data_IF_629652057449
#
_entry.id   IF_629652057449
#
_cell.length_a   1.000
_cell.length_b   1.000
_cell.length_c   1.000
_cell.angle_alpha   90.00
_cell.angle_beta   90.00
_cell.angle_gamma   90.00
#
_symmetry.space_group_name_H-M   'P 1'
#
loop_
_entity.id
_entity.type
_entity.pdbx_description
1 polymer ?
#
# COMPACT_ATOMS: atom_id res chain seq x y z
N UNK A 1 -8.21 14.88 12.61
CA UNK A 1 -8.08 13.79 12.50
C UNK A 1 -8.92 12.90 13.15
N UNK A 2 -9.23 11.72 13.08
CA UNK A 2 -10.64 11.06 13.20
C UNK A 2 -10.43 10.90 14.85
N UNK A 3 -11.32 10.56 15.38
CA UNK A 3 -11.43 9.75 16.50
C UNK A 3 -11.07 8.51 17.30
N UNK A 4 -10.41 7.95 17.92
CA UNK A 4 -9.76 6.65 18.15
C UNK A 4 -11.12 5.78 18.14
N UNK A 5 -12.69 6.30 18.38
CA UNK A 5 -13.04 4.93 18.31
C UNK A 5 -13.99 5.21 16.39
N UNK A 6 -13.77 6.25 15.36
CA UNK A 6 -13.61 6.41 14.24
C UNK A 6 -12.65 5.16 13.67
N UNK A 7 -11.36 5.30 14.03
CA UNK A 7 -10.44 4.78 13.50
C UNK A 7 -10.83 3.23 14.10
N UNK A 8 -11.11 2.90 15.08
CA UNK A 8 -11.49 1.17 15.31
C UNK A 8 -12.57 0.97 15.06
N UNK A 9 -13.64 1.52 14.48
CA UNK A 9 -14.36 0.97 13.60
C UNK A 9 -14.07 0.52 11.83
N UNK A 10 -12.81 1.82 11.63
CA UNK A 10 -12.20 1.32 10.46
C UNK A 10 -11.43 0.45 9.89
N UNK A 11 -11.03 -0.37 11.52
CA UNK A 11 -10.34 -1.33 11.50
C UNK A 11 -10.76 -2.57 11.91
N UNK A 12 -12.39 -3.04 11.91
CA UNK A 12 -12.86 -3.98 12.24
C UNK A 12 -12.89 -5.28 11.94
N UNK A 13 -13.24 -6.35 11.78
CA UNK A 13 -13.43 -7.97 11.80
C UNK A 13 -12.95 -7.81 10.20
N UNK A 14 -13.67 -7.35 9.59
CA UNK A 14 -13.87 -7.59 8.58
C UNK A 14 -12.09 -6.56 7.72
N UNK A 15 -11.05 -6.38 8.35
CA UNK A 15 -10.27 -5.48 7.46
C UNK A 15 -8.87 -6.56 7.55
N UNK A 16 -8.87 -7.80 8.97
CA UNK A 16 -8.01 -8.42 9.06
C UNK A 16 -9.09 -9.80 9.59
N UNK A 17 -9.48 -10.56 7.97
CA UNK A 17 -10.80 -11.62 8.08
C UNK A 17 -9.70 -12.51 8.97
N UNK A 18 -9.84 -13.86 9.77
CA UNK A 18 -9.33 -14.82 10.43
C UNK A 18 -9.33 -15.59 9.54
N UNK A 19 -10.00 -15.63 8.37
CA UNK A 19 -9.63 -16.89 7.18
C UNK A 19 -8.17 -16.65 6.59
N UNK A 20 -7.25 -15.47 7.00
CA UNK A 20 -5.89 -15.37 6.50
C UNK A 20 -5.95 -14.51 4.93
N UNK A 21 -7.13 -14.64 4.21
CA UNK A 21 -7.47 -14.20 2.69
C UNK A 21 -8.27 -13.10 2.58
N UNK A 22 -7.74 -12.14 1.76
CA UNK A 22 -8.96 -11.42 1.08
C UNK A 22 -9.57 -11.32 0.30
N UNK A 23 -8.72 -11.99 -1.16
CA UNK A 23 -9.53 -12.22 -2.36
C UNK A 23 -9.63 -14.17 -2.37
N UNK A 24 -9.44 -14.21 -3.88
CA UNK A 24 -9.25 -15.77 -3.65
C UNK A 24 -8.64 -16.08 -4.43
N UNK A 25 -8.19 -17.61 -4.56
CA UNK A 25 -6.97 -17.80 -4.61
C UNK A 25 -5.56 -17.43 -5.44
N UNK A 26 -6.91 -16.95 -6.84
CA UNK A 26 -5.89 -16.28 -7.56
C UNK A 26 -5.68 -14.78 -7.32
N UNK A 27 -6.01 -14.78 -6.44
CA UNK A 27 -5.65 -12.94 -5.97
C UNK A 27 -4.65 -12.98 -5.18
N UNK A 28 -4.54 -14.04 -3.95
CA UNK A 28 -4.02 -14.16 -2.82
C UNK A 28 -2.24 -15.25 -3.98
N UNK A 29 -2.46 -15.52 -4.72
CA UNK A 29 -1.05 -16.04 -5.53
C UNK A 29 -0.60 -14.70 -6.20
N UNK A 30 -1.63 -14.03 -6.81
CA UNK A 30 -1.10 -12.71 -7.51
C UNK A 30 -0.28 -11.48 -6.46
N UNK A 31 -0.88 -11.82 -5.15
CA UNK A 31 0.04 -11.04 -3.95
C UNK A 31 0.76 -11.31 -3.87
N UNK A 32 1.20 -12.81 -3.21
CA UNK A 32 2.30 -13.46 -3.38
C UNK A 32 3.21 -13.05 -4.32
N UNK A 33 3.25 -13.02 -5.31
CA UNK A 33 4.62 -12.99 -6.47
C UNK A 33 4.64 -11.37 -6.20
N UNK A 34 3.95 -10.23 -6.27
CA UNK A 34 4.25 -9.14 -6.01
C UNK A 34 5.70 -8.98 -4.69
N UNK A 35 4.73 -9.19 -3.79
CA UNK A 35 5.93 -9.56 -2.34
C UNK A 35 6.86 -10.11 -2.77
N UNK A 36 7.27 -11.54 -3.56
CA UNK A 36 8.60 -11.94 -4.18
C UNK A 36 9.10 -10.82 -4.66
N UNK A 37 9.02 -10.42 -5.92
CA UNK A 37 9.15 -10.01 -6.67
C UNK A 37 9.36 -8.13 -5.91
N UNK A 38 9.22 -7.60 -4.81
CA UNK A 38 9.44 -6.67 -3.99
C UNK A 38 10.88 -7.23 -2.82
N UNK A 39 11.01 -8.67 -2.68
CA UNK A 39 11.41 -9.11 -1.28
C UNK A 39 12.83 -8.98 -2.72
N UNK A 40 12.73 -9.59 -3.61
CA UNK A 40 14.11 -9.91 -4.84
C UNK A 40 14.66 -8.17 -4.72
N UNK A 41 13.89 -6.76 -5.12
CA UNK A 41 13.98 -5.60 -5.23
C UNK A 41 14.94 -5.40 -3.95
N UNK A 42 14.26 -5.43 -2.67
CA UNK A 42 14.81 -4.90 -1.41
C UNK A 42 15.88 -5.87 -1.43
N UNK A 43 15.89 -7.14 -1.46
CA UNK A 43 17.47 -7.65 -1.35
C UNK A 43 18.78 -7.25 -1.93
N UNK A 44 18.27 -6.77 -3.45
CA UNK A 44 19.21 -6.02 -4.47
C UNK A 44 19.87 -4.95 -3.95
N UNK A 45 18.80 -4.06 -3.47
CA UNK A 45 18.97 -3.02 -3.07
C UNK A 45 19.91 -2.56 -1.74
N UNK A 46 19.71 -3.02 -1.00
CA UNK A 46 19.57 -3.18 0.52
C UNK A 46 20.81 -3.61 0.85
N UNK A 47 22.02 -3.09 1.70
CA UNK A 47 23.12 -3.59 2.48
C UNK A 47 22.65 -4.46 2.90
N UNK A 48 23.78 -5.22 3.39
CA UNK A 48 23.23 -6.36 4.64
C UNK A 48 22.98 -6.06 5.80
N UNK A 49 21.84 -6.60 6.50
CA UNK A 49 21.72 -6.43 8.17
C UNK A 49 20.22 -6.24 8.12
N UNK A 50 19.61 -6.56 8.98
CA UNK A 50 18.18 -6.69 9.21
C UNK A 50 17.12 -5.00 8.51
N UNK A 51 15.81 -5.91 8.06
CA UNK A 51 14.81 -5.56 7.78
C UNK A 51 13.86 -5.60 8.10
N UNK A 52 13.04 -4.27 8.19
CA UNK A 52 11.82 -3.36 8.80
C UNK A 52 11.26 -3.40 8.43
N UNK A 53 9.44 -4.35 8.15
CA UNK A 53 8.17 -3.81 7.41
C UNK A 53 7.28 -3.22 8.26
N UNK A 54 7.36 -1.95 8.01
CA UNK A 54 6.44 -1.40 8.69
C UNK A 54 4.72 -0.91 8.04
N UNK A 55 3.69 -1.40 8.80
CA UNK A 55 2.01 -2.35 7.82
C UNK A 55 2.37 -3.48 7.40
N UNK A 56 3.53 -4.72 8.18
CA UNK A 56 3.62 -5.55 7.59
C UNK A 56 2.69 -7.05 7.34
N UNK A 57 1.31 -6.22 7.77
CA UNK A 57 0.08 -6.99 7.71
C UNK A 57 0.33 -8.77 8.08
N UNK A 58 -0.26 -9.51 7.26
CA UNK A 58 0.10 -11.11 7.57
C UNK A 58 1.55 -11.90 7.54
N UNK A 59 2.84 -10.46 6.79
CA UNK A 59 4.18 -10.87 6.82
C UNK A 59 4.28 -11.27 5.95
N UNK A 60 3.82 -11.84 4.68
CA UNK A 60 3.80 -12.11 3.31
C UNK A 60 5.86 -11.56 3.07
N UNK A 61 5.96 -10.25 3.20
CA UNK A 61 6.73 -10.27 2.22
C UNK A 61 7.92 -10.24 3.27
N UNK A 62 7.89 -10.31 4.93
CA UNK A 62 8.90 -10.89 5.64
C UNK A 62 9.19 -12.21 5.49
N UNK A 63 8.42 -13.23 5.07
CA UNK A 63 8.49 -14.67 4.63
C UNK A 63 9.37 -14.92 3.12
N UNK A 64 8.94 -13.38 1.91
CA UNK A 64 9.66 -13.81 1.45
C UNK A 64 11.18 -13.17 0.96
N UNK A 65 11.47 -12.44 2.23
CA UNK A 65 12.44 -11.68 2.61
C UNK A 65 13.54 -13.00 3.59
N UNK A 66 12.57 -13.44 4.40
CA UNK A 66 13.45 -14.62 4.26
C UNK A 66 13.80 -16.11 3.93
N UNK A 67 12.96 -15.98 2.57
CA UNK A 67 13.15 -16.89 2.10
C UNK A 67 14.40 -16.92 0.57
N UNK A 68 14.78 -15.50 0.68
CA UNK A 68 16.15 -14.88 0.07
C UNK A 68 17.41 -15.02 1.37
N UNK A 69 16.99 -15.65 2.44
CA UNK A 69 17.83 -15.54 3.60
C UNK A 69 18.45 -14.05 4.22
N UNK A 70 17.31 -13.23 4.13
CA UNK A 70 17.40 -11.83 4.81
C UNK A 70 17.05 -11.95 6.44
N UNK A 71 17.31 -11.26 7.34
CA UNK A 71 16.68 -11.33 8.57
C UNK A 71 15.61 -9.65 8.56
N UNK A 72 14.48 -10.56 8.57
CA UNK A 72 12.87 -9.37 8.79
C UNK A 72 12.42 -9.67 9.77
N UNK A 73 12.03 -8.42 10.45
CA UNK A 73 10.99 -8.04 10.98
C UNK A 73 9.98 -7.03 11.33
N UNK A 74 8.51 -7.23 11.56
CA UNK A 74 7.58 -6.07 10.95
C UNK A 74 6.85 -5.25 12.63
N UNK A 75 6.23 -4.36 11.90
CA UNK A 75 5.32 -3.75 12.86
C UNK A 75 4.17 -3.93 12.34
N UNK A 76 3.08 -4.17 12.78
CA UNK A 76 1.63 -4.12 12.79
C UNK A 76 0.84 -3.74 13.59
N UNK A 77 -0.20 -3.16 13.43
CA UNK A 77 -1.41 -2.78 14.75
C UNK A 77 -2.34 -4.22 14.71
N UNK A 78 -2.33 -5.15 15.88
CA UNK A 78 -2.56 -6.23 16.45
C UNK A 78 -1.84 -7.24 15.69
N UNK A 79 -0.68 -7.72 16.04
CA UNK A 79 0.01 -8.78 15.36
C UNK A 79 -0.60 -10.03 15.70
N UNK A 80 -0.68 -10.96 14.78
CA UNK A 80 -0.79 -12.66 14.87
C UNK A 80 0.37 -13.15 14.82
N UNK A 81 1.48 -12.52 14.61
CA UNK A 81 2.78 -13.15 14.50
C UNK A 81 3.86 -12.72 15.79
N UNK A 82 4.74 -13.87 15.81
CA UNK A 82 6.02 -13.37 16.76
C UNK A 82 7.17 -12.33 16.15
N UNK A 83 7.17 -12.39 14.69
CA UNK A 83 8.42 -11.69 14.12
C UNK A 83 7.25 -10.52 13.87
N UNK A 84 6.32 -10.01 14.23
CA UNK A 84 5.69 -8.73 14.07
C UNK A 84 5.01 -8.22 15.18
N UNK A 85 5.40 -7.25 15.64
CA UNK A 85 5.63 -6.57 17.66
C UNK A 85 4.02 -5.30 17.03
N UNK A 86 3.23 -5.11 17.59
CA UNK A 86 2.54 -3.98 17.65
C UNK A 86 2.91 -2.96 18.22
N UNK A 87 2.94 -2.01 17.57
CA UNK A 87 4.36 -0.45 17.74
C UNK A 87 4.69 0.58 16.23
N UNK A 88 5.19 1.48 16.51
CA UNK A 88 5.35 2.21 15.48
C UNK A 88 7.11 2.04 15.42
N UNK A 89 7.28 2.87 14.20
CA UNK A 89 8.87 3.36 13.93
C UNK A 89 9.51 3.47 15.32
N UNK A 90 8.92 4.63 16.06
CA UNK A 90 9.49 5.41 17.70
C UNK A 90 9.57 4.38 18.30
N UNK A 91 9.03 3.08 18.55
CA UNK A 91 8.98 1.73 19.54
C UNK A 91 10.36 0.64 19.04
N UNK A 92 11.12 1.19 18.30
CA UNK A 92 11.91 0.03 17.85
C UNK A 92 13.34 0.82 17.82
N UNK A 93 14.66 -0.03 18.03
CA UNK A 93 16.08 0.12 17.97
C UNK A 93 16.94 -0.15 16.60
N UNK A 94 17.07 0.51 15.88
CA UNK A 94 18.24 0.49 14.79
C UNK A 94 19.58 -0.10 15.79
N UNK A 95 20.14 -0.19 13.95
CA UNK A 95 20.25 0.27 12.94
C UNK A 95 19.48 -0.96 11.63
N UNK A 96 18.86 -0.66 10.86
CA UNK A 96 17.93 -1.61 9.41
C UNK A 96 19.03 -0.89 8.40
N UNK A 97 19.17 -2.29 7.76
CA UNK A 97 19.77 -1.81 6.72
C UNK A 97 18.45 -1.54 5.75
N UNK A 98 17.51 -1.97 5.94
CA UNK A 98 16.24 -1.22 5.24
C UNK A 98 14.92 -1.28 5.69
N UNK A 99 14.09 -0.13 5.91
CA UNK A 99 13.10 0.13 6.46
C UNK A 99 11.94 -0.15 4.79
N UNK A 100 10.63 -0.08 5.06
CA UNK A 100 9.39 -1.07 4.04
C UNK A 100 8.20 -0.26 4.87
N UNK A 101 7.96 0.81 3.94
CA UNK A 101 6.46 1.41 4.29
C UNK A 101 5.50 0.59 2.31
N UNK A 102 4.83 0.23 3.01
CA UNK A 102 4.16 -0.61 1.70
C UNK A 102 2.63 -0.25 1.74
N UNK A 103 2.25 0.33 1.39
CA UNK A 103 0.80 1.29 1.67
C UNK A 103 0.52 1.05 3.55
N UNK A 104 1.39 1.45 3.87
CA UNK A 104 1.03 1.94 5.66
C UNK A 104 1.46 3.46 5.80
N UNK A 105 2.32 3.89 5.32
CA UNK A 105 3.03 5.48 5.48
C UNK A 105 1.27 6.82 5.53
N UNK A 106 0.74 5.94 4.63
CA UNK A 106 -0.31 6.87 4.75
C UNK A 106 -1.31 6.99 6.11
N UNK A 107 -1.36 5.86 7.21
CA UNK A 107 -1.97 5.22 8.05
C UNK A 107 -1.40 5.65 8.93
N UNK A 108 -0.02 6.67 9.08
CA UNK A 108 0.24 7.08 10.16
C UNK A 108 -0.19 8.52 10.01
N UNK A 109 0.21 9.33 11.45
CA UNK A 109 -0.68 10.39 11.24
C UNK A 109 0.78 11.61 11.42
N UNK A 110 1.59 11.31 11.15
CA UNK A 110 2.71 12.36 10.64
C UNK A 110 3.62 11.81 9.69
N UNK A 111 3.58 11.74 9.04
CA UNK A 111 4.62 11.20 7.88
C UNK A 111 6.05 11.94 8.06
N UNK A 112 6.10 13.02 7.63
CA UNK A 112 6.97 13.73 8.31
C UNK A 112 7.80 13.44 9.59
N UNK A 113 7.77 13.41 10.75
CA UNK A 113 7.65 12.30 11.44
C UNK A 113 8.28 11.53 11.58
N UNK A 114 7.72 10.88 10.81
CA UNK A 114 8.08 9.37 10.85
C UNK A 114 9.12 9.14 9.76
N UNK A 115 9.55 9.84 8.73
CA UNK A 115 10.75 9.59 7.69
C UNK A 115 12.10 10.46 8.36
N UNK A 116 11.91 11.29 9.80
CA UNK A 116 12.46 12.00 10.52
C UNK A 116 13.05 10.88 11.22
N UNK A 117 11.96 10.00 12.15
CA UNK A 117 12.97 9.01 12.69
C UNK A 117 13.17 7.37 11.86
N UNK A 118 12.65 7.48 10.89
CA UNK A 118 13.12 6.38 9.41
C UNK A 118 14.47 6.71 9.03
N UNK A 119 15.52 7.65 8.67
CA UNK A 119 16.66 8.58 9.21
C UNK A 119 17.47 7.93 10.22
N UNK A 120 17.07 7.98 11.51
CA UNK A 120 18.02 7.59 12.46
C UNK A 120 18.18 6.20 12.83
N UNK A 121 17.40 5.26 12.12
CA UNK A 121 16.71 4.13 12.82
C UNK A 121 17.98 3.38 11.55
N UNK A 122 18.13 4.23 10.34
CA UNK A 122 18.33 3.31 9.20
C UNK A 122 20.29 3.45 9.39
N UNK A 123 21.20 2.10 8.80
CA UNK A 123 22.48 2.07 9.14
C UNK A 123 22.70 2.88 7.91
N UNK A 124 24.15 3.77 7.94
CA UNK A 124 24.68 4.35 6.77
C UNK A 124 24.53 3.56 5.60
N UNK A 125 23.96 4.38 4.44
CA UNK A 125 23.76 3.58 3.23
C UNK A 125 22.53 2.92 3.31
N UNK A 126 21.99 2.98 4.78
CA UNK A 126 20.58 1.84 4.55
C UNK A 126 19.37 2.32 3.46
N UNK A 127 18.63 2.04 3.23
CA UNK A 127 16.81 2.23 1.82
C UNK A 127 15.98 2.18 2.69
N UNK A 128 15.13 3.13 2.46
CA UNK A 128 13.70 3.46 3.00
C UNK A 128 12.93 3.30 1.36
N UNK A 129 12.44 2.02 1.25
CA UNK A 129 11.34 1.95 0.51
C UNK A 129 9.67 2.43 0.70
N UNK A 130 9.09 3.18 -0.28
CA UNK A 130 7.81 3.61 0.41
C UNK A 130 7.01 3.22 -0.82
N UNK A 131 5.71 2.79 -0.85
CA UNK A 131 4.46 2.90 -1.70
C UNK A 131 3.39 3.17 -1.41
N UNK A 132 2.96 4.40 -1.64
CA UNK A 132 1.77 5.04 -1.15
C UNK A 132 0.74 5.58 -2.16
N UNK A 133 -0.43 5.68 -2.04
CA UNK A 133 -1.07 6.35 -2.82
C UNK A 133 -0.49 7.85 -3.15
N UNK A 134 -0.90 8.26 -4.68
CA UNK A 134 -0.58 9.79 -5.05
C UNK A 134 -1.72 10.75 -5.38
N UNK A 135 -1.49 11.63 -4.14
CA UNK A 135 -3.07 12.34 -4.79
C UNK A 135 -3.07 13.49 -5.55
N UNK A 136 -1.40 12.99 -6.20
CA UNK A 136 -0.99 14.37 -7.40
C UNK A 136 -1.84 13.05 -8.91
N UNK A 137 -2.47 12.25 -8.50
CA UNK A 137 -2.85 11.22 -9.78
C UNK A 137 -3.65 11.97 -10.34
N UNK A 138 -3.87 11.24 -11.90
CA UNK A 138 -4.98 11.77 -12.46
C UNK A 138 -6.36 10.94 -11.92
N UNK A 139 -6.26 9.92 -11.49
CA UNK A 139 -7.70 8.94 -10.57
C UNK A 139 -7.37 9.58 -9.94
N UNK A 140 -6.81 10.73 -8.73
CA UNK A 140 -7.66 11.26 -7.40
C UNK A 140 -8.14 12.45 -8.32
N UNK A 141 -7.90 13.68 -9.39
CA UNK A 141 -8.45 13.89 -9.86
C UNK A 141 -9.62 13.87 -10.56
N UNK A 142 -9.81 12.80 -11.31
CA UNK A 142 -11.15 12.26 -11.97
C UNK A 142 -12.00 12.16 -10.96
N UNK A 143 -11.49 11.41 -10.11
CA UNK A 143 -12.80 10.10 -9.30
C UNK A 143 -13.04 10.83 -7.84
N UNK A 144 -12.57 12.00 -7.26
CA UNK A 144 -12.66 12.90 -6.22
C UNK A 144 -13.01 11.97 -4.69
N UNK A 145 -13.57 12.29 -4.27
CA UNK A 145 -14.54 11.28 -3.06
C UNK A 145 -14.71 9.85 -3.97
N UNK A 146 -14.84 9.67 -4.88
CA UNK A 146 -14.69 8.15 -5.13
C UNK A 146 -13.71 7.71 -5.61
N UNK A 147 -12.81 8.01 -5.46
CA UNK A 147 -11.32 7.77 -5.45
C UNK A 147 -10.69 6.52 -4.73
N UNK A 148 -10.60 5.16 -5.22
CA UNK A 148 -10.37 3.89 -4.59
C UNK A 148 -9.57 4.36 -3.48
N UNK A 149 -8.48 5.23 -3.69
CA UNK A 149 -7.29 5.40 -2.71
C UNK A 149 -7.52 6.81 -1.72
N UNK A 150 -8.59 7.11 -1.60
CA UNK A 150 -9.32 8.29 -0.31
C UNK A 150 -9.46 7.42 0.71
N UNK A 151 -10.09 6.44 1.18
CA UNK A 151 -10.17 5.62 1.69
C UNK A 151 -10.05 6.34 3.42
N UNK A 152 -10.86 7.21 2.98
CA UNK A 152 -11.19 7.49 5.05
C UNK A 152 -12.08 6.15 5.15
N UNK A 153 -11.75 6.73 7.17
CA UNK A 153 -10.73 7.47 7.53
C UNK A 153 -9.56 7.33 8.03
N UNK A 154 -9.35 5.63 7.32
CA UNK A 154 -7.81 4.87 7.53
C UNK A 154 -6.38 5.39 6.87
N UNK A 155 -6.79 6.56 5.89
CA UNK A 155 -5.89 6.96 5.30
C UNK A 155 -5.88 8.55 6.02
N UNK A 156 -5.04 8.84 6.89
CA UNK A 156 -4.87 10.20 7.04
C UNK A 156 -4.01 11.35 6.86
N UNK A 157 -3.26 10.88 5.91
CA UNK A 157 -2.50 11.25 5.17
C UNK A 157 -2.53 11.19 3.66
N UNK A 158 -2.72 12.21 2.71
CA UNK A 158 -2.43 11.88 1.11
C UNK A 158 -1.68 12.35 0.50
N UNK A 159 -0.35 11.67 0.40
CA UNK A 159 0.97 12.36 0.10
C UNK A 159 0.45 12.54 -1.38
N UNK A 160 1.39 13.58 -2.11
CA UNK A 160 1.95 14.03 -3.59
C UNK A 160 3.36 12.97 -3.49
N UNK A 161 3.31 13.02 -4.58
CA UNK A 161 4.95 12.35 -5.04
C UNK A 161 5.91 13.16 -5.51
N UNK A 162 6.05 13.94 -5.48
CA UNK A 162 6.51 15.16 -5.31
C UNK A 162 6.94 15.81 -4.55
N UNK A 163 5.85 16.37 -3.08
CA UNK A 163 6.21 16.14 -1.90
C UNK A 163 6.53 15.02 -0.55
N UNK A 164 6.53 13.75 -1.31
CA UNK A 164 7.39 12.72 -0.67
C UNK A 164 8.91 12.63 -1.07
N UNK A 165 9.08 12.84 -2.61
CA UNK A 165 10.79 13.16 -2.57
C UNK A 165 11.16 13.93 -2.40
N UNK A 166 10.94 15.03 -2.37
CA UNK A 166 10.93 16.94 -1.76
C UNK A 166 11.28 16.59 0.08
N UNK A 167 10.60 15.39 0.60
CA UNK A 167 10.92 15.65 2.03
C UNK A 167 11.69 14.46 2.20
N UNK A 168 11.91 13.48 1.68
CA UNK A 168 12.97 12.28 2.01
C UNK A 168 14.37 13.34 1.66
N UNK A 169 14.40 13.44 0.38
CA UNK A 169 15.69 14.63 0.17
C UNK A 169 15.76 15.58 1.00
N UNK A 170 15.38 16.01 1.76
CA UNK A 170 15.21 17.10 3.06
C UNK A 170 15.92 16.45 4.78
N UNK A 171 15.86 15.32 4.26
CA UNK A 171 16.24 14.73 5.46
C UNK A 171 17.57 13.82 4.88
N UNK A 172 18.48 14.16 3.82
CA UNK A 172 19.60 13.33 4.29
C UNK A 172 19.14 12.02 3.19
N UNK A 173 17.78 11.94 2.32
CA UNK A 173 18.16 10.57 1.58
C UNK A 173 18.60 11.13 0.18
N UNK A 174 19.31 10.11 -0.74
CA UNK A 174 19.50 10.14 -2.06
C UNK A 174 18.34 9.42 -2.84
N UNK A 175 17.93 9.98 -3.77
CA UNK A 175 17.02 9.42 -4.19
C UNK A 175 17.03 8.46 -5.28
N UNK A 176 16.93 6.79 -5.44
CA UNK A 176 17.23 5.94 -6.61
C UNK A 176 16.07 6.32 -7.28
N UNK A 177 14.96 4.74 -7.70
CA UNK A 177 14.39 4.49 -7.96
C UNK A 177 12.69 5.45 -7.71
N UNK A 178 12.33 6.03 -8.44
CA UNK A 178 10.98 6.42 -8.63
C UNK A 178 10.30 6.14 -9.44
N UNK A 179 9.28 4.98 -9.30
CA UNK A 179 8.03 4.88 -10.05
C UNK A 179 6.64 4.78 -9.65
N UNK A 180 6.09 4.77 -10.68
CA UNK A 180 4.69 5.70 -10.75
C UNK A 180 3.71 3.62 -10.95
N UNK A 181 4.73 3.09 -11.12
CA UNK A 181 4.11 1.46 -12.00
C UNK A 181 4.49 0.39 -11.04
N UNK A 182 3.93 0.12 -9.61
CA UNK A 182 4.11 -1.18 -9.04
C UNK A 182 2.93 -1.88 -8.61
N UNK A 183 3.06 -3.16 -8.86
CA UNK A 183 2.08 -4.12 -8.54
C UNK A 183 0.62 -4.12 -8.94
N UNK A 184 -0.18 -3.20 -10.45
CA UNK A 184 -1.06 -3.56 -11.10
C UNK A 184 -2.54 -2.39 -10.69
N UNK A 185 -1.88 -2.22 -9.64
CA UNK A 185 -3.21 -0.92 -8.91
C UNK A 185 -3.55 -0.18 -9.33
N UNK A 186 -2.76 0.56 -10.80
CA UNK A 186 -2.99 1.67 -11.53
C UNK A 186 -4.65 1.02 -12.30
N UNK A 187 -4.45 -0.12 -12.98
CA UNK A 187 -5.64 -0.55 -13.81
C UNK A 187 -6.98 -0.73 -12.58
N UNK A 188 -6.53 -1.30 -11.88
CA UNK A 188 -8.14 -1.63 -10.74
C UNK A 188 -8.23 0.04 -10.10
N UNK A 189 -7.47 0.98 -10.13
CA UNK A 189 -7.90 2.18 -9.03
C UNK A 189 -9.17 2.98 -10.55
N UNK A 190 -8.61 2.51 -11.98
CA UNK A 190 -9.54 3.15 -12.98
C UNK A 190 -10.99 2.51 -13.00
N UNK A 191 -10.17 1.22 -13.03
CA UNK A 191 -11.73 0.16 -13.26
C UNK A 191 -12.66 0.28 -11.67
N UNK A 192 -12.35 0.58 -10.60
CA UNK A 192 -13.40 0.58 -9.47
C UNK A 192 -13.50 1.87 -9.70
N UNK A 193 -13.22 2.90 -9.64
CA UNK A 193 -13.42 4.19 -10.22
C UNK A 193 -14.63 4.61 -11.54
N UNK A 194 -14.72 3.79 -12.30
CA UNK A 194 -15.84 3.87 -13.76
C UNK A 194 -16.47 3.35 -12.62
N UNK A 195 -16.44 2.27 -12.71
CA UNK A 195 -17.92 1.18 -11.51
C UNK A 195 -18.77 1.40 -10.58
N UNK A 196 -17.70 2.44 -9.89
CA UNK A 196 -18.34 3.05 -8.90
C UNK A 196 -19.49 4.39 -9.17
N UNK A 197 -18.65 5.16 -10.29
CA UNK A 197 -19.70 6.13 -11.07
C UNK A 197 -20.77 5.72 -11.85
N UNK A 198 -21.34 4.35 -11.77
CA UNK A 198 -22.44 4.01 -12.47
C UNK A 198 -23.87 3.99 -11.20
N UNK A 199 -24.63 3.64 -11.59
CA UNK A 199 -26.01 4.08 -10.58
C UNK A 199 -26.12 2.55 -9.91
N UNK A 200 -26.41 2.12 -9.06
CA UNK A 200 -27.10 1.45 -8.02
C UNK A 200 -26.17 0.81 -7.29
N UNK A 201 -24.89 1.78 -6.56
CA UNK A 201 -24.34 1.56 -5.51
C UNK A 201 -23.45 0.08 -5.71
N UNK A 202 -22.78 -0.04 -7.14
CA UNK A 202 -21.97 -0.92 -7.85
C UNK A 202 -20.60 0.09 -7.28
N UNK A 203 -19.65 -1.54 -6.92
CA UNK A 203 -18.29 -1.46 -5.94
C UNK A 203 -17.54 -2.49 -7.02
N UNK A 204 -16.35 -2.59 -7.45
CA UNK A 204 -15.76 -3.63 -8.05
C UNK A 204 -14.78 -4.07 -6.87
N UNK A 205 -14.43 -3.46 -6.27
CA UNK A 205 -13.45 -3.56 -5.61
C UNK A 205 -13.70 -4.49 -4.00
N UNK A 206 -15.12 -3.88 -3.89
CA UNK A 206 -15.78 -4.78 -2.31
C UNK A 206 -16.55 -6.31 -3.19
N UNK A 207 -16.62 -6.04 -5.08
CA UNK A 207 -17.30 -7.51 -5.24
C UNK A 207 -16.21 -8.23 -5.22
N UNK A 208 -14.84 -7.89 -5.54
CA UNK A 208 -13.93 -9.11 -5.85
C UNK A 208 -13.44 -9.90 -4.29
N UNK A 209 -13.60 -8.72 -3.31
CA UNK A 209 -13.41 -9.27 -2.39
C UNK A 209 -13.83 -10.43 -1.44
N UNK A 210 -13.87 -11.79 -0.62
CA UNK A 210 -14.26 -12.25 0.14
C UNK A 210 -15.17 -12.09 0.91
N UNK A 211 -16.30 -12.84 1.21
CA UNK A 211 -18.00 -11.92 1.78
C UNK A 211 -17.45 -11.57 3.22
N UNK A 212 -16.24 -11.82 3.95
CA UNK A 212 -15.53 -12.03 5.61
C UNK A 212 -14.96 -10.52 5.13
N UNK A 213 -14.34 -9.81 4.09
CA UNK A 213 -13.47 -9.44 4.24
C UNK A 213 -14.51 -7.84 3.48
N UNK A 214 -15.75 -7.79 2.97
CA UNK A 214 -16.12 -6.88 2.67
C UNK A 214 -16.30 -5.60 3.61
N UNK A 215 -16.15 -3.91 3.41
CA UNK A 215 -16.26 -3.50 3.99
C UNK A 215 -17.95 -2.83 4.20
N UNK A 216 -18.99 -2.73 2.56
CA UNK A 216 -19.69 -2.78 2.75
C UNK A 216 -21.00 -3.86 2.17
N UNK A 217 -21.86 -4.08 2.31
CA UNK A 217 -23.32 -5.21 2.27
C UNK A 217 -23.03 -5.17 1.13
N UNK A 218 -23.38 -5.70 0.04
CA UNK A 218 -23.87 -6.24 -0.95
C UNK A 218 -24.66 -7.47 -1.73
N UNK A 219 -25.69 -6.55 -2.18
CA UNK A 219 -26.70 -8.15 -2.88
C UNK A 219 -26.35 -8.75 -4.26
N UNK A 220 -26.60 -10.10 -3.91
CA UNK A 220 -25.76 -11.10 -5.48
C UNK A 220 -25.73 -10.36 -6.61
N UNK A 221 -27.17 -9.45 -6.76
CA UNK A 221 -27.36 -8.98 -8.12
C UNK A 221 -26.26 -7.30 -8.24
N UNK A 222 -25.78 -7.14 -6.95
CA UNK A 222 -24.83 -5.63 -7.30
C UNK A 222 -23.47 -6.37 -7.43
N UNK A 223 -23.15 -7.37 -6.80
CA UNK A 223 -21.91 -8.12 -6.77
C UNK A 223 -21.57 -8.43 -8.28
N UNK A 224 -22.78 -8.94 -9.04
CA UNK A 224 -22.91 -9.39 -10.34
C UNK A 224 -22.56 -8.37 -11.45
N UNK A 225 -23.41 -7.44 -11.40
CA UNK A 225 -23.81 -6.25 -11.77
C UNK A 225 -22.07 -5.50 -11.95
N UNK A 226 -21.65 -5.16 -10.53
CA UNK A 226 -20.25 -4.78 -10.34
C UNK A 226 -19.28 -5.57 -11.44
N UNK A 227 -19.08 -6.98 -11.28
CA UNK A 227 -18.25 -7.14 -11.88
C UNK A 227 -18.55 -7.57 -13.35
N UNK A 228 -19.61 -7.80 -14.24
CA UNK A 228 -20.07 -7.26 -15.29
C UNK A 228 -19.61 -5.99 -15.75
N UNK A 229 -19.76 -4.80 -14.83
CA UNK A 229 -19.33 -3.73 -15.22
C UNK A 229 -18.04 -3.86 -15.58
N UNK A 230 -17.03 -4.62 -14.61
CA UNK A 230 -15.67 -4.33 -14.25
C UNK A 230 -15.38 -4.82 -15.70
N UNK A 231 -15.84 -5.66 -16.37
CA UNK A 231 -15.04 -6.92 -17.26
C UNK A 231 -15.13 -5.84 -18.84
N UNK A 232 -16.57 -4.97 -18.79
CA UNK A 232 -17.10 -4.48 -20.14
C UNK A 232 -16.33 -2.88 -20.16
N UNK A 233 -15.48 -3.13 -18.13
CA UNK A 233 -14.95 -1.26 -18.62
C UNK A 233 -13.52 -1.47 -18.57
N UNK A 234 -13.08 -3.13 -18.54
CA UNK A 234 -11.59 -3.10 -18.83
C UNK A 234 -10.96 -2.50 -19.94
N UNK A 235 -11.38 -2.64 -20.98
CA UNK A 235 -10.24 -2.10 -21.87
C UNK A 235 -9.93 -0.27 -21.75
N UNK A 236 -11.11 -0.10 -21.36
CA UNK A 236 -10.78 1.65 -20.91
C UNK A 236 -10.17 1.68 -20.37
N UNK A 237 -10.05 0.72 -18.87
CA UNK A 237 -9.45 1.38 -17.91
C UNK A 237 -8.18 0.99 -18.04
N UNK A 238 -7.77 -0.23 -18.88
CA UNK A 238 -6.40 -0.12 -19.58
C UNK A 238 -5.84 0.89 -20.34
N UNK A 239 -6.66 1.55 -21.10
CA UNK A 239 -5.72 2.95 -21.79
C UNK A 239 -5.79 3.41 -20.84
N UNK A 240 -6.79 4.43 -20.08
CA UNK A 240 -6.52 5.32 -18.83
C UNK A 240 -5.30 5.17 -18.24
N UNK A 241 -4.72 3.96 -17.64
CA UNK A 241 -4.14 3.48 -16.87
C UNK A 241 -2.71 3.37 -17.86
N UNK A 242 -2.56 3.05 -18.94
CA UNK A 242 -1.57 3.30 -19.72
C UNK A 242 -1.33 4.79 -20.00
N UNK A 243 -2.57 5.62 -20.65
CA UNK A 243 -2.03 7.04 -20.53
C UNK A 243 -1.57 7.87 -19.41
N UNK A 244 -1.74 6.86 -18.46
CA UNK A 244 -1.19 7.49 -16.82
C UNK A 244 -0.11 7.35 -16.60
N UNK A 245 0.26 6.43 -17.03
CA UNK A 245 1.55 5.56 -16.32
C UNK A 245 2.69 6.22 -17.46
N UNK A 246 2.65 6.96 -18.71
CA UNK A 246 3.06 7.42 -19.63
C UNK A 246 3.39 8.73 -18.77
N UNK A 247 2.16 9.52 -18.18
CA UNK A 247 2.54 10.80 -17.86
C UNK A 247 3.91 10.85 -17.03
N UNK A 248 3.83 10.01 -16.23
CA UNK A 248 4.70 9.84 -15.28
C UNK A 248 3.90 9.71 -13.89
N UNK A 249 2.91 9.88 -13.88
CA UNK A 249 1.72 10.17 -12.36
C UNK A 249 0.76 9.12 -12.26
N UNK A 250 0.79 7.98 -11.39
CA UNK A 250 -0.25 6.81 -11.06
C UNK A 250 -1.19 7.11 -10.22
N UNK A 251 -2.08 6.51 -9.73
CA UNK A 251 -3.06 6.31 -8.37
C UNK A 251 -1.92 6.12 -7.13
N UNK A 252 -0.72 4.85 -7.88
CA UNK A 252 -0.05 5.00 -6.40
C UNK A 252 1.75 5.70 -7.00
N UNK A 253 2.53 5.60 -6.09
CA UNK A 253 3.96 6.39 -6.10
C UNK A 253 4.80 5.06 -5.74
N UNK A 254 5.54 4.52 -6.26
CA UNK A 254 7.10 3.77 -5.31
C UNK A 254 8.11 4.85 -5.28
N UNK A 255 9.24 5.00 -4.55
CA UNK A 255 10.14 5.58 -4.12
C UNK A 255 11.40 4.30 -3.57
N UNK A 256 12.50 4.72 -3.95
CA UNK A 256 13.83 4.81 -3.01
C UNK A 256 14.39 5.73 -2.61
N UNK A 257 14.68 5.71 -1.03
CA UNK A 257 15.94 6.67 -0.71
C UNK A 257 16.74 5.88 0.24
N UNK A 258 17.81 6.04 -0.44
CA UNK A 258 19.04 5.83 0.43
C UNK A 258 19.72 6.99 1.58
N UNK A 259 20.22 6.58 2.50
CA UNK A 259 20.80 7.52 3.60
C UNK A 259 22.53 7.93 3.24
N UNK A 260 22.40 9.12 2.97
CA UNK A 260 23.76 9.48 2.63
C UNK A 260 24.27 10.40 4.09
#
# INVERSE_FOLDING_TARGET
MPDQQSLDAAYGDWYWPSSGTRFGPIGDRLLRRARASMASRINEVAPAGPILDVGAGEGTLIDALKELGREASGLERLPSREDIRDGTVFDVEGPYAAIVFWHSLEHLPDSGATITEVARKLAPGGVVFIAVPDLASRQAQRFGDRWLHLDLPRHLVHLRSDALVAGLEERGFEIGEVSPVRAGQVVIGWLDGFVTGLPGGLNLYQALRRKSARRIRMSPAQRLASIVAGVVLFPLALVCAAAEIRSGRSGTVYVEGRLV
#
